data_IF_290761606085
#
_entry.id   IF_290761606085
#
_cell.length_a   1.000
_cell.length_b   1.000
_cell.length_c   1.000
_cell.angle_alpha   90.00
_cell.angle_beta   90.00
_cell.angle_gamma   90.00
#
_symmetry.space_group_name_H-M   'P 1'
#
loop_
_entity.id
_entity.type
_entity.pdbx_description
1 polymer ?
#
# COMPACT_ATOMS: atom_id res chain seq x y z
N UNK A 1 -26.31 -14.20 53.37
CA UNK A 1 -25.77 -12.95 53.17
C UNK A 1 -26.03 -12.64 51.21
N UNK A 2 -27.53 -12.15 50.96
CA UNK A 2 -28.05 -11.57 49.88
C UNK A 2 -26.96 -10.73 48.94
N UNK A 3 -27.13 -10.61 47.52
CA UNK A 3 -26.63 -9.65 46.46
C UNK A 3 -27.28 -9.91 45.37
N UNK A 4 -28.17 -8.50 45.41
CA UNK A 4 -29.03 -8.31 44.22
C UNK A 4 -28.37 -8.34 43.06
N UNK A 5 -28.84 -9.50 41.98
CA UNK A 5 -29.00 -8.78 40.52
C UNK A 5 -29.82 -7.97 40.16
N UNK A 6 -29.44 -6.48 39.71
CA UNK A 6 -30.25 -5.60 39.27
C UNK A 6 -29.72 -5.62 37.60
N UNK A 7 -30.94 -5.80 37.35
CA UNK A 7 -31.20 -5.86 35.64
C UNK A 7 -32.07 -4.46 35.13
N UNK A 8 -30.27 -3.62 34.50
CA UNK A 8 -31.00 -2.98 33.38
C UNK A 8 -31.52 -2.81 32.22
N UNK A 9 -33.08 -2.86 32.55
CA UNK A 9 -33.51 -2.77 30.81
C UNK A 9 -33.47 -0.84 30.28
N UNK A 10 -32.57 -1.07 29.64
CA UNK A 10 -32.92 0.42 28.25
C UNK A 10 -33.54 0.13 27.15
N UNK A 11 -35.20 0.55 26.83
CA UNK A 11 -35.78 0.73 25.84
C UNK A 11 -34.93 2.40 25.67
N UNK A 12 -34.86 2.58 24.22
CA UNK A 12 -34.22 4.28 23.74
C UNK A 12 -34.32 3.66 22.37
N UNK A 13 -35.14 3.35 21.52
CA UNK A 13 -35.59 3.90 20.50
C UNK A 13 -35.06 5.35 19.84
N UNK A 14 -33.97 5.67 19.43
CA UNK A 14 -33.59 6.94 18.64
C UNK A 14 -33.78 6.98 17.54
N UNK A 15 -35.13 7.69 16.89
CA UNK A 15 -35.14 7.70 15.73
C UNK A 15 -34.71 8.80 15.31
N UNK A 16 -33.54 8.94 14.42
CA UNK A 16 -32.66 9.98 13.90
C UNK A 16 -33.55 10.55 13.13
N UNK A 17 -33.77 12.34 13.35
CA UNK A 17 -34.73 12.98 12.60
C UNK A 17 -33.74 13.00 11.31
N UNK A 18 -33.88 12.85 9.82
CA UNK A 18 -33.40 13.02 8.60
C UNK A 18 -33.60 15.13 8.33
N UNK A 19 -32.06 15.50 8.12
CA UNK A 19 -32.40 16.83 7.75
C UNK A 19 -33.10 17.21 6.97
N UNK A 20 -33.69 17.78 6.82
CA UNK A 20 -34.73 18.76 5.42
C UNK A 20 -34.20 19.37 4.49
N UNK A 21 -32.78 19.29 4.29
CA UNK A 21 -31.92 19.84 2.87
C UNK A 21 -32.06 19.22 1.42
N UNK A 22 -33.56 18.87 1.11
CA UNK A 22 -33.22 18.53 -0.78
C UNK A 22 -34.50 20.30 -1.13
N UNK A 23 -34.09 21.33 -1.06
CA UNK A 23 -34.51 22.23 -1.64
C UNK A 23 -33.81 22.28 -3.02
N UNK A 24 -34.30 22.17 -4.31
CA UNK A 24 -34.52 22.13 -5.47
C UNK A 24 -33.27 23.09 -5.70
N UNK A 25 -32.17 22.80 -6.52
CA UNK A 25 -31.22 23.67 -6.73
C UNK A 25 -31.89 24.14 -8.43
N UNK A 26 -32.55 25.26 -8.17
CA UNK A 26 -32.59 26.10 -9.28
C UNK A 26 -31.29 26.42 -9.96
N UNK A 27 -31.04 26.13 -11.22
CA UNK A 27 -29.74 26.76 -12.19
C UNK A 27 -29.91 28.50 -12.35
N UNK A 28 -29.05 28.71 -11.63
CA UNK A 28 -28.67 30.25 -11.73
C UNK A 28 -29.09 30.26 -13.30
N UNK A 29 -29.97 31.51 -14.03
CA UNK A 29 -30.08 31.91 -14.81
C UNK A 29 -28.60 32.18 -15.81
N UNK A 30 -28.14 31.18 -16.47
CA UNK A 30 -26.94 32.22 -17.62
C UNK A 30 -27.04 33.33 -18.30
N UNK A 31 -26.34 33.88 -17.68
CA UNK A 31 -26.07 35.61 -18.16
C UNK A 31 -25.49 35.50 -19.83
N UNK A 32 -26.26 36.60 -20.58
CA UNK A 32 -25.77 36.19 -21.97
C UNK A 32 -24.31 36.51 -22.55
N UNK A 33 -23.66 37.35 -21.32
CA UNK A 33 -22.49 37.37 -21.23
C UNK A 33 -21.25 35.98 -21.24
N UNK A 34 -22.24 35.23 -20.34
CA UNK A 34 -21.31 33.89 -20.43
C UNK A 34 -21.43 32.81 -21.69
N UNK A 35 -22.82 32.83 -22.47
CA UNK A 35 -22.56 32.60 -24.11
C UNK A 35 -21.91 33.13 -24.99
N UNK A 36 -21.38 34.12 -24.41
CA UNK A 36 -20.13 35.13 -25.77
C UNK A 36 -19.12 34.66 -25.20
N UNK A 37 -18.62 34.32 -24.16
CA UNK A 37 -17.41 33.74 -23.72
C UNK A 37 -16.98 32.35 -24.14
N UNK A 38 -18.33 31.33 -24.28
CA UNK A 38 -18.33 29.87 -24.77
C UNK A 38 -17.72 30.54 -26.17
N UNK A 39 -18.62 30.89 -27.29
CA UNK A 39 -18.46 31.20 -28.35
C UNK A 39 -17.10 31.72 -28.92
N UNK A 40 -16.52 32.70 -28.34
CA UNK A 40 -15.17 33.21 -28.79
C UNK A 40 -13.86 32.06 -28.61
N UNK A 41 -14.13 30.81 -27.39
CA UNK A 41 -13.49 29.48 -27.54
C UNK A 41 -13.37 28.97 -28.51
N UNK A 42 -14.49 28.48 -28.86
CA UNK A 42 -15.06 27.58 -30.32
C UNK A 42 -14.46 28.01 -31.65
N UNK A 43 -14.11 29.52 -31.70
CA UNK A 43 -13.85 30.07 -32.89
C UNK A 43 -12.25 30.00 -33.22
N UNK A 44 -11.88 29.90 -31.38
CA UNK A 44 -10.55 29.83 -31.74
C UNK A 44 -9.77 28.51 -32.12
N UNK A 45 -10.44 27.30 -31.76
CA UNK A 45 -10.53 25.94 -32.23
C UNK A 45 -10.46 25.48 -33.34
N UNK A 46 -11.35 26.55 -33.79
CA UNK A 46 -11.37 26.07 -35.61
C UNK A 46 -9.90 26.86 -36.13
N UNK A 47 -9.68 28.01 -36.11
CA UNK A 47 -8.20 28.64 -36.72
C UNK A 47 -6.95 28.01 -36.14
N UNK A 48 -6.80 27.48 -35.18
CA UNK A 48 -5.69 26.32 -34.56
C UNK A 48 -5.73 24.94 -36.13
N UNK A 49 -6.67 24.66 -36.35
CA UNK A 49 -6.97 23.72 -37.18
C UNK A 49 -6.64 23.89 -38.51
N UNK A 50 -6.46 24.43 -38.85
CA UNK A 50 -6.00 25.54 -40.28
C UNK A 50 -4.73 25.81 -40.86
N UNK A 51 -3.39 26.08 -39.52
CA UNK A 51 -1.98 26.09 -39.76
C UNK A 51 -1.32 25.12 -40.21
N UNK A 52 -1.65 24.88 -41.33
CA UNK A 52 -0.21 23.67 -41.81
C UNK A 52 0.58 23.15 -41.11
N UNK A 53 1.03 21.69 -40.89
CA UNK A 53 1.78 21.19 -40.50
C UNK A 53 2.80 20.89 -41.43
N UNK A 54 3.96 21.33 -41.28
CA UNK A 54 5.13 21.33 -42.06
C UNK A 54 5.45 19.65 -42.34
N UNK A 55 6.12 19.52 -43.74
CA UNK A 55 5.80 18.15 -44.33
C UNK A 55 7.36 17.09 -43.78
N UNK A 56 6.46 16.21 -42.89
CA UNK A 56 7.21 15.12 -42.04
C UNK A 56 8.53 14.41 -43.26
N UNK A 57 9.24 14.72 -43.35
CA UNK A 57 10.68 13.78 -44.04
C UNK A 57 10.90 13.18 -43.06
N UNK A 58 10.86 11.86 -42.52
CA UNK A 58 11.70 10.85 -42.72
C UNK A 58 10.89 9.30 -42.48
N UNK A 59 10.50 8.61 -43.86
CA UNK A 59 10.69 7.15 -44.37
C UNK A 59 11.42 6.84 -43.85
N UNK A 60 11.73 5.37 -43.33
CA UNK A 60 13.43 3.90 -43.33
C UNK A 60 13.67 4.08 -42.00
N UNK A 61 12.88 3.12 -41.32
CA UNK A 61 13.73 2.15 -40.57
C UNK A 61 13.23 1.05 -40.04
N UNK A 62 12.66 0.52 -40.80
CA UNK A 62 11.90 -1.17 -40.48
C UNK A 62 13.21 -1.84 -39.95
N UNK A 63 13.59 -2.22 -38.56
CA UNK A 63 14.02 -2.90 -37.97
C UNK A 63 13.20 -3.91 -37.03
N UNK A 64 12.85 -5.10 -37.58
CA UNK A 64 12.38 -6.21 -36.90
C UNK A 64 13.52 -6.64 -36.28
N UNK A 65 13.57 -6.47 -34.83
CA UNK A 65 14.81 -7.55 -33.95
C UNK A 65 13.56 -8.83 -33.50
N UNK A 66 14.06 -9.85 -34.13
CA UNK A 66 13.62 -11.35 -33.55
C UNK A 66 13.34 -12.03 -32.12
N UNK A 67 12.31 -12.36 -31.78
CA UNK A 67 12.87 -13.10 -30.07
C UNK A 67 13.76 -14.19 -30.21
N UNK A 68 14.81 -13.82 -29.24
CA UNK A 68 15.61 -15.09 -28.83
C UNK A 68 15.62 -16.11 -28.43
N UNK A 69 14.97 -17.34 -28.83
CA UNK A 69 14.69 -18.76 -28.17
C UNK A 69 15.61 -18.87 -27.04
N UNK A 70 15.49 -18.96 -26.36
CA UNK A 70 16.35 -19.38 -25.02
C UNK A 70 15.90 -20.95 -24.69
N UNK A 71 15.86 -21.76 -25.65
CA UNK A 71 15.73 -23.36 -24.98
C UNK A 71 17.00 -24.08 -23.83
N UNK A 72 16.51 -23.67 -23.05
CA UNK A 72 16.84 -24.58 -21.41
C UNK A 72 16.68 -25.84 -21.46
N UNK A 73 17.26 -26.88 -22.04
CA UNK A 73 16.96 -28.34 -22.28
C UNK A 73 18.19 -28.52 -21.00
N UNK A 74 17.65 -28.82 -19.53
CA UNK A 74 18.25 -29.09 -18.78
C UNK A 74 17.75 -30.65 -19.00
N UNK A 75 18.94 -31.62 -19.46
CA UNK A 75 18.97 -32.99 -19.18
C UNK A 75 19.34 -33.10 -17.91
N UNK A 76 17.97 -33.82 -16.73
CA UNK A 76 18.10 -34.42 -16.16
C UNK A 76 18.98 -35.93 -16.15
N UNK A 77 19.74 -36.40 -15.25
CA UNK A 77 20.58 -37.57 -15.71
C UNK A 77 19.83 -38.50 -14.45
N UNK A 78 19.61 -39.39 -15.73
CA UNK A 78 19.10 -40.55 -15.43
C UNK A 78 19.64 -41.31 -13.77
N UNK A 79 19.09 -41.40 -12.71
CA UNK A 79 19.70 -42.14 -12.03
C UNK A 79 18.80 -43.36 -12.11
N UNK A 80 19.29 -44.42 -12.33
CA UNK A 80 18.58 -46.03 -12.42
C UNK A 80 18.62 -46.29 -10.88
N UNK A 81 17.09 -46.58 -10.23
CA UNK A 81 17.14 -46.87 -9.06
C UNK A 81 16.14 -48.39 -9.32
N UNK A 82 16.37 -49.10 -8.73
CA UNK A 82 15.77 -50.70 -8.74
C UNK A 82 14.50 -50.82 -9.06
N UNK A 83 14.22 -51.72 -9.76
CA UNK A 83 13.02 -52.21 -9.62
C UNK A 83 12.81 -53.61 -8.97
N UNK A 84 11.59 -53.32 -8.19
CA UNK A 84 11.36 -53.87 -6.74
C UNK A 84 10.30 -53.94 -6.36
N UNK A 85 8.71 -54.84 -6.34
CA UNK A 85 7.57 -54.66 -6.46
C UNK A 85 6.62 -53.75 -6.90
N UNK A 86 6.10 -54.17 -7.76
CA UNK A 86 4.59 -53.79 -8.36
C UNK A 86 3.60 -53.30 -7.59
N UNK A 87 3.35 -52.47 -6.43
CA UNK A 87 1.57 -52.45 -5.99
C UNK A 87 1.09 -52.15 -7.35
N UNK A 88 -0.14 -52.57 -7.55
CA UNK A 88 -1.39 -51.72 -8.20
C UNK A 88 -1.27 -50.36 -8.03
N UNK A 89 -1.64 -49.14 -9.03
CA UNK A 89 -1.80 -48.11 -8.98
C UNK A 89 -3.14 -47.88 -7.45
N UNK A 90 -2.67 -46.83 -6.69
CA UNK A 90 -3.94 -47.28 -5.79
C UNK A 90 -5.08 -46.45 -5.86
N UNK A 91 -6.33 -47.58 -6.24
CA UNK A 91 -7.48 -46.74 -6.68
C UNK A 91 -7.62 -45.55 -6.24
N UNK A 92 -7.63 -44.39 -6.87
CA UNK A 92 -7.93 -42.90 -6.60
C UNK A 92 -9.33 -42.58 -5.59
N UNK A 93 -9.98 -43.49 -5.09
CA UNK A 93 -11.36 -43.85 -4.92
C UNK A 93 -11.83 -43.49 -2.83
N UNK A 94 -10.69 -43.43 -2.14
CA UNK A 94 -11.27 -42.67 -0.69
C UNK A 94 -9.86 -42.59 -0.15
N UNK A 95 -9.77 -41.53 0.51
CA UNK A 95 -9.09 -41.02 1.63
C UNK A 95 -9.21 -39.74 2.54
N UNK A 96 -10.42 -39.50 2.74
CA UNK A 96 -10.87 -39.46 4.08
C UNK A 96 -9.42 -39.38 5.18
N UNK A 97 -8.71 -38.41 5.72
CA UNK A 97 -7.63 -38.55 6.92
C UNK A 97 -7.52 -39.98 7.34
N UNK A 98 -8.77 -40.07 8.27
CA UNK A 98 -8.64 -41.08 8.72
C UNK A 98 -8.35 -42.80 8.52
N UNK A 99 -8.17 -42.48 6.76
CA UNK A 99 -7.92 -44.27 6.13
C UNK A 99 -8.90 -45.20 5.78
N UNK A 100 -10.64 -44.74 6.96
CA UNK A 100 -11.50 -45.73 6.92
C UNK A 100 -12.00 -45.50 5.38
N UNK A 101 -12.55 -46.48 4.83
CA UNK A 101 -14.24 -45.96 3.77
C UNK A 101 -15.68 -46.28 4.60
N UNK A 102 -15.81 -45.09 4.09
CA UNK A 102 -17.32 -45.22 4.50
C UNK A 102 -17.99 -44.45 3.77
N UNK A 103 -19.54 -44.69 3.67
CA UNK A 103 -20.69 -44.18 2.18
C UNK A 103 -21.30 -43.19 3.61
N UNK A 104 -20.10 -42.15 3.31
CA UNK A 104 -20.68 -40.67 3.97
C UNK A 104 -19.84 -39.43 2.97
N UNK A 105 -20.69 -38.56 2.23
CA UNK A 105 -20.22 -37.03 2.07
C UNK A 105 -18.74 -36.87 2.58
N UNK A 106 -17.89 -36.46 1.95
CA UNK A 106 -16.92 -35.92 1.96
C UNK A 106 -16.83 -33.89 1.93
N UNK A 107 -16.40 -33.38 3.36
CA UNK A 107 -16.03 -32.04 3.33
C UNK A 107 -14.15 -31.92 3.02
N UNK A 108 -13.91 -31.36 2.09
CA UNK A 108 -12.62 -30.26 1.92
C UNK A 108 -12.52 -29.42 2.48
N UNK A 109 -11.76 -29.12 3.52
CA UNK A 109 -11.22 -27.65 4.24
C UNK A 109 -11.19 -26.79 3.26
N UNK A 110 -11.62 -25.33 3.33
CA UNK A 110 -11.56 -24.11 2.79
C UNK A 110 -10.00 -23.83 3.08
N UNK A 111 -8.96 -23.70 3.64
CA UNK A 111 -7.95 -23.77 3.69
C UNK A 111 -7.13 -24.32 2.49
N UNK A 112 -7.20 -23.15 1.44
CA UNK A 112 -6.56 -23.91 -0.18
C UNK A 112 -5.43 -24.54 0.01
N UNK A 113 -4.57 -24.83 1.18
CA UNK A 113 -3.52 -25.78 1.26
C UNK A 113 -3.46 -26.65 2.10
N UNK A 114 -4.87 -26.93 2.96
CA UNK A 114 -5.38 -27.99 3.76
C UNK A 114 -5.60 -28.61 2.52
N UNK A 115 -4.70 -30.06 2.08
CA UNK A 115 -5.95 -31.32 1.22
C UNK A 115 -6.48 -32.09 1.76
N UNK A 116 -6.52 -31.61 3.17
CA UNK A 116 -7.51 -32.84 3.77
C UNK A 116 -9.05 -32.79 3.67
N UNK A 117 -9.45 -33.93 3.69
CA UNK A 117 -10.86 -34.02 3.11
C UNK A 117 -11.05 -35.24 4.81
N UNK A 118 -12.29 -34.60 4.85
CA UNK A 118 -12.85 -35.22 6.35
C UNK A 118 -14.26 -36.47 5.01
N UNK A 119 -14.83 -37.05 6.38
CA UNK A 119 -15.78 -37.81 6.31
C UNK A 119 -16.89 -36.65 7.38
N UNK A 120 -17.98 -36.40 6.37
CA UNK A 120 -18.57 -34.99 6.83
C UNK A 120 -19.16 -35.18 8.55
N UNK A 121 -20.06 -36.16 8.80
CA UNK A 121 -20.50 -36.54 10.37
C UNK A 121 -19.49 -37.28 11.10
N UNK A 122 -18.82 -38.45 10.64
CA UNK A 122 -17.91 -39.20 11.49
C UNK A 122 -16.37 -38.44 11.63
N UNK A 123 -15.90 -37.35 11.02
CA UNK A 123 -14.85 -37.31 11.48
C UNK A 123 -14.73 -35.66 11.19
N UNK A 124 -15.26 -35.20 10.23
CA UNK A 124 -15.96 -33.76 10.50
C UNK A 124 -16.28 -32.98 11.71
N UNK A 125 -17.36 -34.45 12.33
CA UNK A 125 -18.22 -33.78 13.35
C UNK A 125 -19.74 -32.72 12.75
N UNK A 126 -19.87 -32.69 11.81
CA UNK A 126 -20.69 -32.03 11.11
C UNK A 126 -22.37 -32.68 10.87
N UNK A 127 -23.24 -32.35 11.73
CA UNK A 127 -24.68 -32.68 11.09
C UNK A 127 -25.28 -32.85 9.72
N UNK A 128 -24.89 -31.36 9.31
CA UNK A 128 -24.94 -30.91 7.95
C UNK A 128 -23.92 -30.42 6.97
N UNK A 129 -23.71 -30.23 5.93
CA UNK A 129 -22.85 -29.86 5.06
C UNK A 129 -23.13 -28.15 5.08
N UNK A 130 -22.20 -27.03 5.39
CA UNK A 130 -21.96 -25.72 5.66
C UNK A 130 -22.97 -25.32 4.30
N UNK A 131 -23.94 -24.02 4.40
CA UNK A 131 -24.46 -23.87 3.63
C UNK A 131 -24.22 -22.26 2.89
N UNK A 132 -24.07 -22.07 2.30
CA UNK A 132 -23.54 -20.93 1.16
C UNK A 132 -22.49 -20.76 0.95
N UNK A 133 -21.62 -19.00 1.68
CA UNK A 133 -20.49 -18.86 1.40
C UNK A 133 -19.73 -19.01 2.79
N UNK A 134 -20.39 -19.84 3.59
CA UNK A 134 -19.60 -20.08 5.05
C UNK A 134 -18.51 -21.16 4.50
N UNK A 135 -17.28 -20.88 4.96
CA UNK A 135 -15.97 -21.65 4.96
C UNK A 135 -15.81 -22.47 6.30
N UNK A 136 -15.85 -24.04 6.06
CA UNK A 136 -15.28 -24.89 7.31
C UNK A 136 -13.98 -24.76 6.94
N UNK A 137 -13.28 -24.97 8.20
CA UNK A 137 -11.99 -25.60 8.57
C UNK A 137 -12.20 -26.55 9.11
N UNK A 138 -10.83 -27.69 8.81
CA UNK A 138 -10.73 -28.60 9.87
C UNK A 138 -10.28 -28.36 11.50
N UNK A 139 -10.13 -29.20 11.99
CA UNK A 139 -9.64 -29.16 13.69
C UNK A 139 -8.30 -27.97 13.84
N UNK A 140 -7.19 -28.97 12.87
CA UNK A 140 -6.02 -27.88 12.69
C UNK A 140 -6.41 -26.82 11.84
N UNK A 141 -6.95 -26.52 10.74
CA UNK A 141 -6.66 -25.26 10.20
C UNK A 141 -7.62 -24.34 11.42
N UNK A 142 -8.62 -24.82 11.90
CA UNK A 142 -9.82 -24.15 12.43
C UNK A 142 -8.52 -23.30 13.97
N UNK A 143 -7.71 -23.13 14.14
CA UNK A 143 -6.67 -23.25 15.36
C UNK A 143 -5.78 -22.27 15.11
N UNK A 144 -5.66 -22.11 13.44
CA UNK A 144 -4.46 -21.27 13.00
C UNK A 144 -5.33 -20.44 12.33
N UNK A 145 -6.50 -20.20 11.42
CA UNK A 145 -7.09 -18.83 11.33
C UNK A 145 -7.06 -16.96 12.32
N UNK A 146 -6.49 -17.40 13.41
CA UNK A 146 -6.36 -16.38 14.35
C UNK A 146 -4.61 -15.83 14.85
N UNK A 147 -3.96 -16.58 14.61
CA UNK A 147 -3.07 -16.55 15.33
C UNK A 147 -1.00 -16.53 14.19
N UNK A 148 -1.41 -17.25 13.28
CA UNK A 148 0.14 -17.29 12.17
C UNK A 148 -0.45 -16.50 11.36
N UNK A 149 0.79 -15.88 10.44
CA UNK A 149 0.91 -14.83 9.85
C UNK A 149 0.68 -15.55 8.18
N UNK A 150 0.74 -16.95 8.28
CA UNK A 150 0.45 -17.94 7.11
C UNK A 150 -1.13 -17.82 6.88
N UNK A 151 -1.63 -17.92 8.05
CA UNK A 151 -3.24 -18.75 7.57
C UNK A 151 -3.49 -20.14 7.59
N UNK A 152 -2.59 -20.50 8.10
CA UNK A 152 -2.45 -22.28 7.61
C UNK A 152 -2.13 -22.73 5.97
N UNK A 153 -1.24 -21.45 5.47
CA UNK A 153 -0.32 -21.96 4.30
C UNK A 153 0.38 -23.20 4.70
N UNK A 154 1.14 -23.32 5.91
CA UNK A 154 2.08 -23.95 6.21
C UNK A 154 2.08 -25.55 6.78
N UNK A 155 2.63 -26.47 6.36
CA UNK A 155 2.63 -27.88 7.14
C UNK A 155 2.15 -27.85 8.66
N UNK A 156 1.18 -28.92 9.65
CA UNK A 156 1.25 -28.98 10.48
C UNK A 156 2.33 -29.98 11.59
N UNK A 157 3.25 -30.12 10.55
CA UNK A 157 4.53 -30.53 11.35
C UNK A 157 5.63 -29.93 11.59
N UNK A 158 5.70 -28.41 11.11
CA UNK A 158 6.27 -27.28 11.11
C UNK A 158 6.44 -27.19 12.68
N UNK A 159 7.75 -26.84 13.49
CA UNK A 159 7.70 -26.33 14.64
C UNK A 159 6.90 -24.73 14.97
N UNK A 160 6.17 -24.99 16.09
CA UNK A 160 5.65 -23.91 16.75
C UNK A 160 5.99 -23.02 17.70
N UNK A 161 6.39 -21.76 17.48
CA UNK A 161 6.84 -20.69 18.70
C UNK A 161 5.54 -20.60 19.70
N UNK A 162 5.14 -19.90 20.65
CA UNK A 162 4.85 -19.20 21.56
C UNK A 162 5.03 -18.02 21.66
N UNK A 163 4.12 -16.87 21.25
CA UNK A 163 4.54 -15.54 22.30
C UNK A 163 4.32 -15.58 23.81
N UNK A 164 5.50 -14.88 24.36
CA UNK A 164 5.54 -15.07 25.92
C UNK A 164 4.84 -13.64 26.87
N UNK A 165 3.94 -12.92 25.77
CA UNK A 165 3.15 -12.45 26.53
C UNK A 165 2.02 -12.85 27.24
N UNK A 166 1.38 -12.76 27.99
CA UNK A 166 0.36 -13.39 29.10
C UNK A 166 -1.08 -13.31 28.58
N UNK A 167 -1.12 -11.93 28.11
CA UNK A 167 -2.58 -11.38 27.78
C UNK A 167 -3.46 -11.47 26.55
N UNK A 168 -2.65 -12.54 25.45
CA UNK A 168 -3.14 -12.81 24.29
C UNK A 168 -4.24 -13.67 24.00
N UNK A 169 -5.76 -13.41 24.13
CA UNK A 169 -6.63 -14.43 23.69
C UNK A 169 -5.80 -15.75 23.23
N UNK A 170 -6.26 -16.92 23.96
CA UNK A 170 -5.94 -17.88 23.22
C UNK A 170 -4.99 -18.53 22.59
N UNK A 171 -3.59 -18.13 23.62
CA UNK A 171 -2.38 -18.67 23.32
C UNK A 171 -1.67 -18.37 22.10
N UNK A 172 -1.23 -17.95 20.99
CA UNK A 172 -0.99 -17.78 19.81
C UNK A 172 0.36 -18.89 19.21
N UNK A 173 0.09 -19.49 18.50
CA UNK A 173 1.73 -20.82 18.28
C UNK A 173 1.74 -20.03 16.51
N UNK A 174 2.47 -19.35 16.13
CA UNK A 174 3.49 -18.94 15.15
C UNK A 174 4.01 -20.02 14.79
N UNK A 175 4.08 -20.63 13.65
CA UNK A 175 5.02 -21.69 12.25
C UNK A 175 6.80 -20.78 12.76
N UNK A 176 7.72 -20.79 13.22
CA UNK A 176 9.08 -20.79 13.41
C UNK A 176 9.20 -20.06 11.73
N UNK A 177 9.68 -20.47 10.44
CA UNK A 177 8.93 -20.17 9.68
C UNK A 177 8.51 -18.82 8.82
N UNK A 178 7.43 -18.73 9.80
CA UNK A 178 6.56 -17.52 9.45
C UNK A 178 6.77 -16.54 10.00
N UNK A 179 7.85 -16.84 11.07
CA UNK A 179 8.14 -15.41 12.47
C UNK A 179 9.96 -15.58 12.21
N UNK A 180 10.54 -16.59 11.56
CA UNK A 180 12.14 -16.82 11.54
C UNK A 180 12.92 -15.16 10.93
N UNK A 181 12.14 -14.55 10.70
CA UNK A 181 12.78 -13.51 10.34
C UNK A 181 12.64 -12.23 11.81
N UNK A 182 12.01 -12.71 12.51
CA UNK A 182 11.59 -12.19 13.77
C UNK A 182 12.08 -12.64 15.18
N UNK A 183 12.60 -13.53 15.00
CA UNK A 183 13.00 -15.47 15.92
C UNK A 183 14.08 -14.78 15.93
N UNK A 184 15.44 -14.72 16.91
CA UNK A 184 17.15 -14.41 16.71
C UNK A 184 17.31 -15.80 17.45
N UNK A 185 18.08 -16.24 16.72
CA UNK A 185 18.64 -17.98 17.47
C UNK A 185 19.01 -17.96 19.14
N UNK A 186 19.25 -16.90 19.45
CA UNK A 186 18.90 -17.09 21.38
C UNK A 186 17.36 -17.52 21.70
N UNK A 187 16.30 -16.81 21.04
CA UNK A 187 15.41 -16.94 21.33
C UNK A 187 14.75 -18.72 20.65
N UNK A 188 15.33 -18.94 19.94
CA UNK A 188 15.17 -20.22 19.02
C UNK A 188 15.36 -21.47 20.41
N UNK A 189 16.94 -20.93 21.32
CA UNK A 189 16.62 -21.84 21.98
C UNK A 189 16.46 -22.00 23.45
N UNK A 190 15.49 -21.17 23.23
CA UNK A 190 14.85 -20.81 24.41
C UNK A 190 15.32 -19.83 25.56
N UNK A 191 16.52 -19.29 25.05
CA UNK A 191 17.19 -18.32 25.98
C UNK A 191 16.59 -16.71 26.30
N UNK A 192 16.07 -16.27 25.05
CA UNK A 192 15.30 -15.27 25.31
C UNK A 192 13.97 -14.89 24.97
N UNK A 193 12.80 -14.59 25.37
CA UNK A 193 11.92 -14.53 25.23
C UNK A 193 11.51 -13.60 23.98
N UNK A 194 10.37 -14.67 23.27
CA UNK A 194 9.90 -13.97 22.13
C UNK A 194 8.35 -13.28 22.31
N UNK A 195 8.51 -12.51 21.76
CA UNK A 195 6.89 -11.74 21.71
C UNK A 195 7.02 -11.32 20.27
N UNK A 196 5.60 -11.59 19.89
CA UNK A 196 5.03 -11.24 18.64
C UNK A 196 4.79 -10.06 18.20
N UNK A 197 4.54 -9.54 16.88
CA UNK A 197 4.60 -8.14 16.04
C UNK A 197 3.71 -7.78 16.90
N UNK A 198 2.51 -8.07 17.24
CA UNK A 198 1.16 -7.27 18.05
C UNK A 198 1.33 -6.73 19.55
N UNK A 199 2.43 -7.72 20.25
CA UNK A 199 2.57 -7.46 21.53
C UNK A 199 4.01 -6.72 21.78
N UNK A 200 4.86 -6.34 20.55
CA UNK A 200 6.15 -5.32 20.33
C UNK A 200 5.11 -4.27 20.40
N UNK A 201 4.28 -3.62 19.75
CA UNK A 201 3.87 -2.83 19.81
C UNK A 201 3.48 -2.05 21.18
N UNK A 202 3.23 -2.54 22.40
CA UNK A 202 2.59 -2.24 23.51
C UNK A 202 3.70 -2.12 24.31
N UNK A 203 5.00 -2.29 24.11
CA UNK A 203 5.78 -2.24 25.37
C UNK A 203 6.50 -0.76 25.05
N UNK A 204 6.71 -0.34 23.82
CA UNK A 204 7.05 0.77 23.59
C UNK A 204 7.39 1.61 21.82
N UNK A 205 8.09 2.34 21.70
CA UNK A 205 8.36 3.30 20.58
C UNK A 205 8.59 2.41 19.25
N UNK A 206 7.75 1.40 18.59
CA UNK A 206 8.30 0.53 17.71
C UNK A 206 8.85 1.06 16.51
N UNK A 207 10.42 0.95 16.01
CA UNK A 207 10.68 1.80 15.08
C UNK A 207 10.19 0.48 14.18
N UNK A 208 9.79 0.65 12.46
CA UNK A 208 9.09 -0.13 11.62
C UNK A 208 9.42 0.21 10.06
N UNK A 209 10.00 -0.82 9.50
CA UNK A 209 10.49 -1.01 8.20
C UNK A 209 9.21 -0.80 7.23
N UNK A 210 9.20 -0.44 6.03
CA UNK A 210 8.13 -0.66 4.81
C UNK A 210 7.80 -1.51 4.80
N UNK A 211 8.68 -3.04 5.26
CA UNK A 211 8.20 -4.22 5.06
C UNK A 211 6.97 -4.67 6.46
N UNK A 212 6.87 -3.67 6.99
CA UNK A 212 6.08 -3.79 8.39
C UNK A 212 6.81 -4.70 9.61
N UNK A 213 8.22 -4.94 9.80
CA UNK A 213 8.81 -5.58 10.08
C UNK A 213 9.60 -4.76 11.71
N UNK A 214 9.56 -5.35 12.32
CA UNK A 214 9.88 -4.75 13.29
C UNK A 214 11.66 -4.66 13.62
N UNK A 215 12.67 -4.11 14.56
CA UNK A 215 14.45 -3.98 14.61
C UNK A 215 13.69 -5.80 15.33
N UNK A 216 14.03 -6.48 15.07
CA UNK A 216 14.34 -8.28 15.39
C UNK A 216 15.91 -8.28 15.14
N UNK A 217 16.68 -7.32 15.56
CA UNK A 217 18.08 -7.62 16.04
C UNK A 217 18.80 -7.48 14.00
N UNK A 218 18.07 -7.35 13.42
CA UNK A 218 18.81 -7.17 11.96
C UNK A 218 18.50 -5.23 11.74
N UNK A 219 20.40 -5.10 11.35
CA UNK A 219 21.05 -3.78 10.90
C UNK A 219 20.11 -2.87 10.24
N UNK A 220 19.30 -1.95 11.25
CA UNK A 220 18.32 -0.27 10.78
C UNK A 220 19.23 0.77 10.44
N UNK A 221 18.74 0.63 9.57
CA UNK A 221 19.33 2.47 9.10
C UNK A 221 17.99 3.33 8.91
N UNK A 222 18.24 4.92 9.93
CA UNK A 222 17.53 5.73 10.04
C UNK A 222 18.04 6.50 8.52
N UNK A 223 16.23 7.30 8.44
CA UNK A 223 16.24 8.03 7.27
C UNK A 223 16.64 10.03 8.12
N UNK A 224 17.79 10.38 7.14
CA UNK A 224 18.38 11.78 8.01
C UNK A 224 16.50 12.46 7.74
N UNK A 225 15.73 12.48 6.68
CA UNK A 225 14.47 13.41 6.86
C UNK A 225 13.42 13.12 8.31
N UNK A 226 13.73 12.19 9.00
CA UNK A 226 13.01 11.92 10.27
C UNK A 226 12.90 12.84 10.90
N UNK A 227 13.75 13.65 10.99
CA UNK A 227 13.80 14.97 12.51
C UNK A 227 14.07 16.04 11.39
N UNK A 228 14.00 16.30 10.29
CA UNK A 228 13.47 17.28 10.03
C UNK A 228 12.33 18.17 10.03
N UNK A 229 11.76 18.71 10.71
CA UNK A 229 10.92 20.17 10.75
C UNK A 229 11.63 21.06 10.17
N UNK A 230 10.14 22.41 9.89
CA UNK A 230 10.41 22.87 8.99
C UNK A 230 11.04 24.73 9.54
N UNK A 231 12.41 24.54 8.94
CA UNK A 231 13.00 25.66 9.75
C UNK A 231 12.47 27.11 9.45
N UNK A 232 11.03 27.25 8.75
CA UNK A 232 10.47 28.49 8.72
C UNK A 232 9.38 28.55 10.04
N UNK A 233 9.21 27.21 10.38
CA UNK A 233 7.89 27.22 11.20
C UNK A 233 8.21 27.10 12.72
N UNK A 234 9.42 26.33 13.35
CA UNK A 234 9.70 26.70 14.53
C UNK A 234 8.83 25.95 16.12
N UNK A 235 7.91 25.52 14.97
CA UNK A 235 6.30 24.55 15.56
C UNK A 235 6.43 23.65 15.42
N UNK A 236 5.89 22.61 16.30
CA UNK A 236 5.38 21.12 16.44
C UNK A 236 5.02 20.58 14.98
N UNK A 237 5.61 20.21 14.00
CA UNK A 237 5.60 19.28 12.83
C UNK A 237 3.54 18.77 12.57
N UNK A 238 3.15 18.87 13.44
CA UNK A 238 2.06 18.08 12.96
C UNK A 238 0.89 19.00 12.12
N UNK A 239 0.75 20.03 11.90
CA UNK A 239 -0.09 21.31 12.34
C UNK A 239 0.17 22.15 10.32
N UNK A 240 1.28 21.92 9.99
CA UNK A 240 1.60 22.85 8.63
C UNK A 240 2.17 21.59 7.83
N UNK A 241 1.49 21.82 6.49
CA UNK A 241 0.75 21.40 5.32
C UNK A 241 2.15 21.12 4.62
N UNK A 242 3.30 22.07 4.89
CA UNK A 242 4.55 22.28 4.34
C UNK A 242 5.62 21.40 5.15
N UNK A 243 5.22 21.26 6.11
CA UNK A 243 6.22 20.20 7.11
C UNK A 243 5.80 18.70 7.01
N UNK A 244 4.29 18.58 7.13
CA UNK A 244 3.93 16.85 6.13
C UNK A 244 4.41 16.68 5.30
N UNK A 245 5.00 17.55 4.62
CA UNK A 245 5.51 17.10 3.15
C UNK A 245 7.05 16.61 3.36
N UNK A 246 8.12 17.00 4.38
CA UNK A 246 9.37 16.71 4.41
C UNK A 246 9.56 15.64 5.47
N UNK A 247 8.90 15.28 6.38
CA UNK A 247 9.13 14.09 7.23
C UNK A 247 8.80 12.52 6.87
N UNK A 248 9.79 12.26 6.88
CA UNK A 248 9.78 10.55 6.24
C UNK A 248 8.96 9.72 7.28
N UNK A 249 8.02 9.22 6.70
CA UNK A 249 6.58 8.19 7.38
C UNK A 249 7.06 7.18 8.22
N UNK A 250 8.24 6.03 7.96
CA UNK A 250 8.41 4.80 8.04
C UNK A 250 9.28 4.92 9.02
N UNK A 251 10.55 6.09 9.12
CA UNK A 251 11.62 6.02 9.81
C UNK A 251 12.82 5.83 9.87
N UNK A 252 12.75 4.32 10.19
CA UNK A 252 13.64 3.21 9.93
C UNK A 252 13.69 2.29 8.91
N UNK A 253 14.47 1.96 8.62
CA UNK A 253 14.66 0.71 7.28
C UNK A 253 15.63 -0.45 7.87
N UNK A 254 15.15 -1.76 7.39
CA UNK A 254 16.54 -2.99 7.15
C UNK A 254 17.23 -2.72 6.31
N UNK A 255 17.91 -2.49 6.53
CA UNK A 255 19.26 -2.64 5.37
C UNK A 255 18.71 -3.51 4.17
N UNK A 256 19.10 -5.08 4.31
CA UNK A 256 18.21 -5.83 3.45
C UNK A 256 16.62 -5.36 2.75
N UNK A 257 16.16 -4.95 3.25
CA UNK A 257 15.08 -4.51 2.64
C UNK A 257 14.74 -3.39 1.41
N UNK A 258 15.71 -2.49 1.72
CA UNK A 258 16.34 -1.17 0.95
C UNK A 258 17.43 -1.52 0.13
N UNK A 259 17.95 -2.82 -0.28
CA UNK A 259 18.91 -3.88 -1.21
C UNK A 259 20.63 -3.42 -0.98
N UNK A 260 20.59 -2.84 0.87
CA UNK A 260 22.19 -2.50 0.99
C UNK A 260 22.73 -3.75 1.58
N UNK A 261 23.85 -3.49 1.12
CA UNK A 261 25.38 -4.06 1.93
C UNK A 261 25.68 -4.04 3.36
N UNK A 262 26.30 -4.46 3.96
CA UNK A 262 26.90 -3.81 5.18
C UNK A 262 27.84 -3.40 4.95
N UNK A 263 28.46 -3.29 3.87
CA UNK A 263 29.73 -2.50 2.96
C UNK A 263 29.08 -1.04 2.65
N UNK A 264 28.28 -1.24 2.75
CA UNK A 264 27.68 0.04 1.82
C UNK A 264 26.46 0.96 2.88
N UNK A 265 26.71 0.66 4.35
CA UNK A 265 25.89 1.74 5.06
C UNK A 265 27.23 2.60 5.55
N UNK A 266 26.01 3.64 5.32
CA UNK A 266 27.37 5.41 5.54
C UNK A 266 27.39 4.52 7.06
N UNK A 267 28.91 5.50 6.81
CA UNK A 267 29.87 5.49 8.22
C UNK A 267 28.86 6.47 9.33
N UNK A 268 29.18 6.73 10.73
CA UNK A 268 28.45 7.35 11.21
C UNK A 268 27.87 8.71 11.60
N UNK A 269 28.93 9.54 10.59
CA UNK A 269 28.43 10.60 10.56
C UNK A 269 27.83 11.44 8.79
N UNK A 270 27.46 10.21 8.06
CA UNK A 270 27.01 10.22 6.97
C UNK A 270 25.71 10.13 7.07
N UNK A 271 24.82 11.13 6.46
CA UNK A 271 23.53 11.05 6.36
C UNK A 271 23.17 10.42 5.03
N UNK A 272 22.17 9.37 5.88
CA UNK A 272 21.31 8.70 4.31
C UNK A 272 20.23 9.22 4.15
N UNK A 273 19.58 8.72 3.45
CA UNK A 273 18.24 9.15 2.61
C UNK A 273 17.10 8.62 1.94
N UNK A 274 15.89 8.19 2.41
CA UNK A 274 15.32 6.59 1.36
C UNK A 274 14.77 7.61 0.45
N UNK A 275 14.92 6.47 -0.58
CA UNK A 275 14.30 6.90 -2.32
C UNK A 275 12.78 7.30 -2.04
N UNK A 276 12.23 6.75 -1.36
CA UNK A 276 10.90 8.00 -1.46
C UNK A 276 10.90 9.70 -0.74
N UNK A 277 12.01 9.52 -0.05
CA UNK A 277 12.22 10.92 0.11
C UNK A 277 13.08 11.95 -0.69
N UNK A 278 13.58 10.82 -1.54
CA UNK A 278 14.88 11.66 -2.75
C UNK A 278 13.48 11.97 -3.78
N UNK A 279 12.72 11.00 -4.34
CA UNK A 279 11.61 11.31 -5.16
C UNK A 279 11.23 12.53 -4.83
N UNK A 280 10.69 12.59 -3.36
CA UNK A 280 10.23 13.95 -2.80
C UNK A 280 10.50 15.11 -3.08
N UNK A 281 11.99 15.14 -2.40
CA UNK A 281 12.46 16.12 -2.86
C UNK A 281 12.72 16.81 -4.67
N UNK A 282 12.93 15.68 -5.42
CA UNK A 282 12.68 15.79 -7.00
C UNK A 282 11.98 16.66 -7.36
N UNK A 283 10.69 15.71 -7.14
CA UNK A 283 9.13 16.92 -7.33
C UNK A 283 9.18 17.88 -7.02
N UNK A 284 9.58 18.48 -5.30
CA UNK A 284 9.57 19.58 -5.02
C UNK A 284 10.17 20.27 -6.04
N UNK A 285 12.06 20.19 -6.27
CA UNK A 285 12.40 20.92 -7.09
C UNK A 285 12.07 21.36 -8.45
N UNK A 286 11.20 20.51 -8.86
CA UNK A 286 10.48 20.42 -10.37
C UNK A 286 9.36 21.26 -9.85
N UNK A 287 8.59 21.53 -8.89
CA UNK A 287 7.38 22.24 -8.61
C UNK A 287 7.71 23.91 -8.66
N UNK A 288 9.11 23.85 -7.49
CA UNK A 288 9.60 25.19 -7.36
C UNK A 288 10.21 25.55 -8.74
N UNK A 289 11.01 25.12 -9.14
CA UNK A 289 11.55 25.82 -10.67
C UNK A 289 9.74 26.06 -11.39
N UNK A 290 9.13 25.26 -11.54
CA UNK A 290 7.62 25.67 -12.19
C UNK A 290 7.35 27.42 -11.89
N UNK A 291 7.13 27.38 -10.43
CA UNK A 291 6.42 28.45 -9.57
C UNK A 291 7.71 29.21 -9.99
N UNK A 292 8.67 29.57 -9.89
CA UNK A 292 9.11 30.66 -10.25
C UNK A 292 9.88 31.10 -11.97
N UNK A 293 9.42 29.85 -12.33
CA UNK A 293 9.19 30.63 -13.97
C UNK A 293 7.82 30.91 -14.26
N UNK A 294 6.70 30.65 -13.61
CA UNK A 294 5.46 31.39 -13.77
C UNK A 294 5.21 32.92 -12.92
N UNK A 295 6.12 33.03 -12.19
CA UNK A 295 6.44 34.16 -10.82
C UNK A 295 7.32 35.51 -12.27
N UNK A 296 8.23 34.30 -12.93
CA UNK A 296 8.59 35.79 -14.22
C UNK A 296 7.98 36.35 -15.11
N UNK A 297 6.99 35.25 -15.33
CA UNK A 297 6.62 35.21 -17.09
C UNK A 297 5.49 36.15 -16.36
N UNK A 298 4.69 36.32 -14.93
CA UNK A 298 4.26 36.99 -14.41
C UNK A 298 4.39 38.77 -14.04
N UNK A 299 5.95 38.87 -13.52
CA UNK A 299 6.79 39.83 -13.69
C UNK A 299 6.74 40.67 -15.23
N UNK A 300 7.32 39.60 -16.20
CA UNK A 300 7.73 40.30 -17.36
C UNK A 300 5.69 40.82 -17.80
N UNK A 301 4.99 40.29 -17.75
CA UNK A 301 3.44 40.92 -18.60
C UNK A 301 3.48 41.69 -17.47
N UNK A 302 3.66 42.23 -16.51
CA UNK A 302 3.45 43.20 -15.65
C UNK A 302 4.22 44.79 -16.15
N UNK A 303 5.71 43.95 -16.52
CA UNK A 303 6.44 45.49 -16.87
C UNK A 303 5.97 45.49 -18.51
N UNK A 304 5.51 44.55 -18.85
CA UNK A 304 5.01 45.13 -20.58
C UNK A 304 3.67 45.68 -20.39
N UNK A 305 2.54 45.37 -19.61
CA UNK A 305 1.37 46.26 -19.13
C UNK A 305 1.79 48.01 -18.95
N UNK A 306 2.84 47.85 -18.00
CA UNK A 306 3.11 49.43 -17.16
C UNK A 306 3.87 50.02 -18.61
N UNK A 307 4.60 49.38 -19.53
CA UNK A 307 4.94 50.07 -20.79
C UNK A 307 3.95 50.72 -21.54
N UNK A 308 3.02 49.62 -22.16
CA UNK A 308 1.61 49.72 -22.95
C UNK A 308 0.89 50.78 -21.79
N UNK A 309 0.63 51.18 -20.81
CA UNK A 309 0.37 52.11 -20.45
C UNK A 309 0.85 53.45 -20.22
N UNK A 310 2.42 53.89 -20.47
CA UNK A 310 2.94 54.68 -20.07
C UNK A 310 2.69 55.63 -22.00
N UNK A 311 2.85 54.24 -23.01
CA UNK A 311 2.59 54.81 -24.55
C UNK A 311 1.37 55.62 -24.70
N UNK A 312 0.29 55.02 -23.97
CA UNK A 312 -0.77 55.19 -23.75
C UNK A 312 -1.32 56.95 -23.34
N UNK A 313 -0.64 57.01 -22.19
CA UNK A 313 -0.28 58.23 -21.72
C UNK A 313 0.05 59.31 -22.71
N UNK A 314 1.35 59.01 -23.27
CA UNK A 314 2.29 59.93 -23.74
C UNK A 314 1.79 60.44 -25.08
N UNK A 315 1.07 59.36 -25.96
CA UNK A 315 0.13 59.70 -26.83
C UNK A 315 -1.16 60.26 -26.69
N UNK A 316 -1.68 60.89 -25.35
CA UNK A 316 -3.14 61.93 -25.33
C UNK A 316 -1.61 62.83 -24.70
N UNK A 317 -1.34 63.78 -26.04
CA UNK A 317 -0.77 65.04 -25.75
C UNK A 317 -2.08 65.75 -24.81
N UNK A 318 -2.42 66.60 -24.44
CA UNK A 318 -3.22 67.72 -23.94
C UNK A 318 -3.47 68.28 -25.34
N UNK A 319 -4.52 68.28 -25.71
CA UNK A 319 -5.25 69.12 -26.63
C UNK A 319 -5.55 70.25 -26.43
N UNK A 320 -3.90 71.09 -25.74
CA UNK A 320 -3.97 72.79 -25.60
C UNK A 320 -3.84 72.90 -27.48
N UNK A 321 -4.55 72.88 -27.93
CA UNK A 321 -4.79 74.01 -28.51
C UNK A 321 -5.47 75.68 -28.27
N UNK A 322 -3.53 76.04 -28.29
CA UNK A 322 -4.02 77.44 -27.92
C UNK A 322 -3.26 78.01 -29.33
N UNK A 323 -4.47 77.88 -30.72
CA UNK A 323 -4.24 78.59 -31.95
C UNK A 323 -5.28 79.96 -31.76
N UNK A 324 -5.01 81.03 -30.48
CA UNK A 324 -5.25 82.33 -30.75
C UNK A 324 -5.75 82.46 -32.32
N UNK A 325 -6.90 82.85 -32.98
CA UNK A 325 -6.96 83.37 -33.91
C UNK A 325 -7.50 84.80 -33.36
#
# INVERSE_FOLDING_TARGET
MFNMFKALKRDGSNKVAQPSWRTRSRSPEMTDESNRARRRSHLRQQYDRTTAEPPNRSALNLRRREASPTNFTLSFGKLTTNEGAQTAPPNAESACHCGKKKAESLISCHNKWCKKTSHLKSCAGLLRRPRGNTAWYCADCRSLENHCFCQGRKNAGEKLMRCKFQNHPGDPLFHLSCISITVTPEQLLDERDWFCPICTEQVGEVHCCTCGLHDFGGTMIKCDNTNKGCESCGVFEKDCEMCQGVKCEVEWYHIPCIGMKEAEIPKENEKWVCAKCLEKAERRAIAAKKIAKAEKTRRDYDLAEKVRSERRNKGQAPERYGYEM
#
